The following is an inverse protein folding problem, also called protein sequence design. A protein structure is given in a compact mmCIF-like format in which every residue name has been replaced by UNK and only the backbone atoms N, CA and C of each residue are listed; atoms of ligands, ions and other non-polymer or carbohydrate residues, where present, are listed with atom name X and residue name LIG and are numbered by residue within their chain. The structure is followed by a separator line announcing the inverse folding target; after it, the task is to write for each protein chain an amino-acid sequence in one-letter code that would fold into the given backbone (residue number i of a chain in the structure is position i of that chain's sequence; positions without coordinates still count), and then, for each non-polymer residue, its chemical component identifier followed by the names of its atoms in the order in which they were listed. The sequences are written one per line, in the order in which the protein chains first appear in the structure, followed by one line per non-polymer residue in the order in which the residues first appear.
data_IF_024726058044
#
_entry.id   IF_024726058044
#
_cell.length_a   1.000
_cell.length_b   1.000
_cell.length_c   1.000
_cell.angle_alpha   90.00
_cell.angle_beta   90.00
_cell.angle_gamma   90.00
#
_symmetry.space_group_name_H-M   'P 1'
#
loop_
_entity.id
_entity.type
_entity.pdbx_description
1 polymer ?
#
# COMPACT_ATOMS: atom_id res chain seq x y z
N UNK A 1 54.96 17.40 18.23
CA UNK A 1 53.41 16.03 17.80
C UNK A 1 52.79 17.08 18.33
N UNK A 2 51.20 16.25 17.03
CA UNK A 2 50.18 17.11 16.71
C UNK A 2 49.53 17.21 15.68
N UNK A 3 49.51 17.00 14.81
CA UNK A 3 48.80 17.73 13.42
C UNK A 3 48.52 16.27 12.45
N UNK A 4 47.58 15.84 12.83
CA UNK A 4 47.16 14.63 11.68
C UNK A 4 45.80 13.47 12.40
N UNK A 5 44.80 14.27 12.80
CA UNK A 5 43.59 13.52 13.52
C UNK A 5 42.52 14.32 12.74
N UNK A 6 41.87 15.53 12.56
CA UNK A 6 41.16 15.89 11.43
C UNK A 6 40.91 15.41 10.16
N UNK A 7 42.07 15.39 9.46
CA UNK A 7 41.74 15.26 7.66
C UNK A 7 41.18 14.07 7.43
N UNK A 8 42.09 13.14 8.45
CA UNK A 8 41.38 11.71 8.30
C UNK A 8 40.13 11.00 8.55
N UNK A 9 39.30 12.04 9.26
CA UNK A 9 38.20 11.89 9.42
C UNK A 9 36.95 12.25 8.55
N UNK A 10 37.21 13.55 8.26
CA UNK A 10 36.85 14.24 7.28
C UNK A 10 36.51 13.27 6.12
N UNK A 11 37.82 12.51 5.48
CA UNK A 11 38.00 11.59 4.09
C UNK A 11 36.76 10.66 4.48
N UNK A 12 36.77 9.70 5.72
CA UNK A 12 36.24 8.77 5.77
C UNK A 12 34.78 9.30 5.70
N UNK A 13 34.01 10.11 5.97
CA UNK A 13 32.84 11.18 6.21
C UNK A 13 32.23 11.09 4.95
N UNK A 14 33.14 11.81 3.88
CA UNK A 14 33.26 12.33 2.85
C UNK A 14 33.04 11.04 1.78
N UNK A 15 33.49 9.98 2.10
CA UNK A 15 33.22 8.50 1.16
C UNK A 15 31.87 8.07 1.22
N UNK A 16 31.69 7.97 2.39
CA UNK A 16 30.41 7.35 2.84
C UNK A 16 29.15 7.92 2.01
N UNK A 17 29.35 9.98 2.46
CA UNK A 17 28.51 10.30 1.26
C UNK A 17 28.20 10.00 -0.29
N UNK A 18 29.46 9.59 -0.60
CA UNK A 18 29.60 9.41 -2.05
C UNK A 18 29.37 8.39 -2.41
N UNK A 19 29.35 7.55 -1.61
CA UNK A 19 28.69 5.81 -2.12
C UNK A 19 27.30 5.85 -1.14
N UNK A 20 26.90 6.64 -0.85
CA UNK A 20 24.99 6.63 -0.74
C UNK A 20 24.41 7.47 -1.76
N UNK A 21 25.37 8.30 -2.24
CA UNK A 21 24.93 9.10 -3.51
C UNK A 21 25.05 8.16 -4.49
N UNK A 22 26.01 7.49 -4.96
CA UNK A 22 26.31 6.60 -5.83
C UNK A 22 25.18 5.64 -5.90
N UNK A 23 24.89 4.98 -4.59
CA UNK A 23 23.71 3.89 -5.06
C UNK A 23 22.14 4.60 -5.45
N UNK A 24 22.27 5.84 -4.85
CA UNK A 24 20.99 6.54 -4.85
C UNK A 24 20.98 7.02 -6.73
N UNK A 25 22.00 6.95 -6.88
CA UNK A 25 21.90 7.30 -8.83
C UNK A 25 21.72 6.33 -9.60
N UNK A 26 22.15 5.30 -9.19
CA UNK A 26 21.98 4.01 -9.80
C UNK A 26 20.51 3.64 -9.81
N UNK A 27 19.90 3.66 -8.81
CA UNK A 27 18.45 3.74 -8.62
C UNK A 27 17.70 4.54 -9.27
N UNK A 28 17.88 5.90 -10.34
CA UNK A 28 17.66 6.85 -10.90
C UNK A 28 17.19 7.90 -9.89
N UNK A 29 17.08 7.88 -8.87
CA UNK A 29 17.09 9.17 -7.90
C UNK A 29 17.92 10.59 -7.98
N UNK A 30 17.93 11.59 -8.86
CA UNK A 30 18.38 12.69 -9.53
C UNK A 30 18.22 13.53 -8.11
N UNK A 31 17.26 13.83 -7.49
CA UNK A 31 16.56 14.57 -6.26
C UNK A 31 16.27 13.88 -5.03
N UNK A 32 16.15 14.89 -4.20
CA UNK A 32 15.87 14.58 -2.75
C UNK A 32 13.93 14.90 -2.63
N UNK A 33 13.76 16.07 -4.16
CA UNK A 33 12.44 16.31 -4.52
C UNK A 33 11.94 15.03 -4.96
N UNK A 34 12.53 14.19 -5.95
CA UNK A 34 11.68 12.84 -6.26
C UNK A 34 11.11 11.93 -5.33
N UNK A 35 12.18 12.16 -3.96
CA UNK A 35 11.85 11.14 -3.00
C UNK A 35 10.34 11.34 -1.99
N UNK A 36 10.49 12.78 -2.28
CA UNK A 36 9.11 13.54 -1.02
C UNK A 36 8.12 13.98 -2.31
N UNK A 37 7.92 13.61 -3.46
CA UNK A 37 7.00 14.10 -4.86
C UNK A 37 6.57 12.84 -5.56
N UNK A 38 7.76 11.67 -5.07
CA UNK A 38 7.17 10.05 -5.94
C UNK A 38 6.35 9.33 -4.87
N UNK A 39 6.55 9.57 -3.46
CA UNK A 39 5.97 8.69 -2.42
C UNK A 39 4.60 9.12 -1.99
N UNK A 40 4.23 10.58 -2.30
CA UNK A 40 2.72 11.13 -2.45
C UNK A 40 1.87 10.76 -3.51
N UNK A 41 2.51 10.80 -5.02
CA UNK A 41 2.20 10.22 -6.15
C UNK A 41 1.40 8.47 -5.89
N UNK A 42 2.11 8.16 -6.08
CA UNK A 42 1.87 6.38 -5.90
C UNK A 42 1.00 6.35 -4.87
N UNK A 43 0.95 6.91 -3.67
CA UNK A 43 0.46 6.59 -2.94
C UNK A 43 -1.13 7.01 -3.19
N UNK A 44 -1.24 8.46 -3.55
CA UNK A 44 -2.57 8.59 -3.99
C UNK A 44 -3.21 8.04 -5.42
N UNK A 45 -1.92 7.45 -6.34
CA UNK A 45 -2.89 6.71 -6.99
C UNK A 45 -3.12 5.29 -6.70
N UNK A 46 -2.53 4.49 -6.02
CA UNK A 46 -2.93 3.42 -5.28
C UNK A 46 -4.11 3.65 -4.41
N UNK A 47 -4.59 4.67 -3.87
CA UNK A 47 -5.57 4.77 -3.15
C UNK A 47 -6.68 5.50 -4.31
N UNK A 48 -6.66 6.15 -5.22
CA UNK A 48 -7.65 6.28 -6.11
C UNK A 48 -7.83 5.22 -6.76
N UNK A 49 -6.89 4.27 -7.22
CA UNK A 49 -7.36 2.61 -7.90
C UNK A 49 -8.36 1.82 -6.61
N UNK A 50 -7.85 2.02 -5.25
CA UNK A 50 -8.41 1.16 -4.22
C UNK A 50 -10.05 1.82 -3.86
N UNK A 51 -10.54 2.88 -4.00
CA UNK A 51 -11.25 3.18 -3.94
C UNK A 51 -12.49 3.52 -5.42
N UNK A 52 -11.81 3.38 -6.25
CA UNK A 52 -13.04 3.31 -7.83
C UNK A 52 -13.05 1.43 -7.87
N UNK A 53 -12.19 0.88 -7.15
CA UNK A 53 -12.35 -0.50 -6.98
C UNK A 53 -13.64 -0.92 -6.26
N UNK A 54 -14.00 -0.11 -4.70
CA UNK A 54 -14.85 -0.38 -3.67
C UNK A 54 -16.15 0.66 -4.41
N UNK A 55 -16.17 1.46 -4.99
CA UNK A 55 -17.19 2.20 -5.68
C UNK A 55 -18.06 1.18 -6.62
N UNK A 56 -17.27 0.86 -7.62
CA UNK A 56 -17.31 -0.72 -8.74
C UNK A 56 -18.10 -1.78 -7.95
N UNK A 57 -17.88 -2.00 -6.71
CA UNK A 57 -18.77 -3.34 -6.02
C UNK A 57 -19.46 -2.59 -5.43
N UNK A 58 -19.68 -1.54 -4.69
CA UNK A 58 -20.78 -0.60 -4.39
C UNK A 58 -22.27 -0.46 -4.82
N UNK A 59 -22.04 -1.12 -6.28
CA UNK A 59 -22.98 -0.72 -7.67
C UNK A 59 -23.92 -2.18 -7.51
N UNK A 60 -23.03 -3.49 -7.73
CA UNK A 60 -23.02 -5.05 -7.65
C UNK A 60 -22.87 -5.54 -6.28
N UNK A 61 -23.43 -6.59 -5.84
CA UNK A 61 -22.99 -7.29 -4.96
C UNK A 61 -23.44 -8.83 -5.31
N UNK A 62 -23.08 -8.91 -5.87
CA UNK A 62 -23.06 -10.00 -6.34
C UNK A 62 -21.85 -10.92 -5.85
N UNK A 63 -21.88 -12.24 -5.35
CA UNK A 63 -20.73 -13.03 -5.12
C UNK A 63 -19.35 -12.89 -5.87
N UNK A 64 -19.48 -12.92 -7.33
CA UNK A 64 -18.62 -12.74 -8.29
C UNK A 64 -17.66 -11.81 -8.62
N UNK A 65 -18.53 -10.50 -7.84
CA UNK A 65 -18.33 -8.74 -7.63
C UNK A 65 -16.94 -9.09 -6.68
N UNK A 66 -17.32 -9.98 -5.62
CA UNK A 66 -15.89 -9.63 -4.55
C UNK A 66 -14.13 -10.28 -5.23
N UNK A 67 -14.27 -11.17 -6.11
CA UNK A 67 -13.22 -11.75 -6.80
C UNK A 67 -12.98 -10.67 -7.92
N UNK A 68 -13.31 -10.04 -8.16
CA UNK A 68 -13.52 -8.59 -9.21
C UNK A 68 -12.36 -7.81 -7.83
N UNK A 69 -13.67 -7.21 -7.44
CA UNK A 69 -12.84 -6.21 -6.22
C UNK A 69 -11.51 -6.68 -5.66
N UNK A 70 -11.15 -7.60 -5.06
CA UNK A 70 -9.91 -8.02 -4.73
C UNK A 70 -8.83 -8.15 -5.85
N UNK A 71 -9.14 -8.52 -7.22
CA UNK A 71 -7.83 -8.28 -8.29
C UNK A 71 -8.07 -6.84 -8.41
N UNK A 72 -8.93 -5.88 -8.27
CA UNK A 72 -8.62 -4.21 -8.37
C UNK A 72 -7.82 -4.08 -7.26
N UNK A 73 -7.91 -4.73 -5.93
CA UNK A 73 -7.50 -4.50 -4.81
C UNK A 73 -5.51 -4.95 -4.63
N UNK A 74 -5.40 -5.75 -5.35
CA UNK A 74 -4.11 -6.37 -5.86
C UNK A 74 -3.45 -5.77 -6.89
N UNK A 75 -3.90 -5.26 -8.18
CA UNK A 75 -3.81 -3.71 -8.83
C UNK A 75 -3.26 -3.09 -8.23
N UNK A 76 -4.14 -2.22 -7.06
CA UNK A 76 -3.53 -1.22 -6.54
C UNK A 76 -2.65 -1.45 -4.76
N UNK A 77 -2.19 -2.66 -4.63
CA UNK A 77 -0.92 -3.44 -4.43
C UNK A 77 0.40 -2.69 -5.36
N UNK A 78 0.02 -2.87 -6.40
CA UNK A 78 1.41 -3.36 -7.45
C UNK A 78 1.97 -1.42 -7.66
N UNK A 79 0.88 -0.42 -7.62
CA UNK A 79 0.74 0.66 -7.15
C UNK A 79 1.22 1.33 -6.33
N UNK A 80 1.16 0.88 -5.57
CA UNK A 80 1.72 1.19 -3.50
C UNK A 80 3.12 0.95 -3.93
N UNK A 81 3.76 1.94 -3.49
CA UNK A 81 5.31 2.01 -3.33
C UNK A 81 5.37 1.57 -1.03
N UNK A 82 4.52 2.53 -1.00
CA UNK A 82 4.17 2.22 0.92
C UNK A 82 3.71 1.30 1.47
N UNK A 83 4.75 0.86 1.99
CA UNK A 83 5.07 -1.00 2.42
C UNK A 83 3.26 -1.19 3.51
N UNK A 84 2.98 -0.03 4.25
CA UNK A 84 1.84 -0.29 5.64
C UNK A 84 0.81 -0.26 4.29
N UNK A 85 0.32 0.63 3.36
CA UNK A 85 -0.47 0.77 2.17
C UNK A 85 -0.16 -0.72 1.49
N UNK A 86 0.02 -1.18 1.18
CA UNK A 86 0.38 -2.39 0.26
C UNK A 86 -0.21 -3.75 1.12
N UNK A 87 0.75 -3.50 2.20
CA UNK A 87 -0.21 -4.40 3.23
C UNK A 87 -1.34 -4.73 3.61
N UNK A 88 -1.74 -3.73 3.87
CA UNK A 88 -3.51 -3.16 4.17
C UNK A 88 -4.19 -3.47 3.16
N UNK A 89 -3.52 -3.13 1.78
CA UNK A 89 -4.99 -3.56 0.72
C UNK A 89 -4.43 -5.06 0.10
N UNK A 90 -3.37 -5.50 -0.01
CA UNK A 90 -3.82 -7.70 -0.09
C UNK A 90 -4.03 -8.25 1.12
N UNK A 91 -4.59 -7.17 2.48
CA UNK A 91 -4.94 -7.97 3.50
C UNK A 91 -5.94 -8.12 3.38
N UNK A 92 -6.92 -6.75 2.79
CA UNK A 92 -7.97 -6.32 2.32
C UNK A 92 -8.70 -7.37 1.25
N UNK A 93 -7.82 -7.68 0.05
CA UNK A 93 -7.95 -8.50 -1.34
C UNK A 93 -8.35 -10.05 -0.72
N UNK A 94 -7.85 -10.55 0.42
CA UNK A 94 -7.63 -11.74 0.57
C UNK A 94 -8.96 -12.00 1.50
N UNK A 95 -9.11 -10.94 2.42
CA UNK A 95 -10.41 -10.95 3.35
C UNK A 95 -11.77 -11.22 2.27
N UNK A 96 -11.72 -10.06 1.34
CA UNK A 96 -13.17 -10.10 0.76
C UNK A 96 -12.99 -11.46 -0.65
N UNK A 97 -11.83 -11.61 -0.79
CA UNK A 97 -11.97 -13.29 -1.96
C UNK A 97 -12.42 -13.94 -0.85
N UNK A 98 -11.73 -14.51 0.48
CA UNK A 98 -12.55 -15.73 1.23
C UNK A 98 -13.69 -15.19 1.46
N UNK A 99 -14.12 -14.52 1.35
CA UNK A 99 -16.01 -14.00 1.99
C UNK A 99 -16.65 -14.38 0.89
N UNK A 100 -16.05 -13.47 -0.47
CA UNK A 100 -16.79 -14.30 -1.91
C UNK A 100 -16.82 -15.71 -1.69
N UNK A 101 -15.95 -16.51 -1.57
CA UNK A 101 -15.67 -17.97 -2.00
C UNK A 101 -16.89 -18.86 -0.57
N UNK A 102 -16.87 -17.85 0.52
CA UNK A 102 -18.25 -18.28 1.16
C UNK A 102 -19.49 -18.21 1.06
N UNK A 103 -19.58 -16.83 0.25
CA UNK A 103 -20.65 -16.88 -0.27
C UNK A 103 -21.00 -17.48 -1.34
N UNK A 104 -20.47 -17.77 -2.45
CA UNK A 104 -20.43 -18.60 -3.34
C UNK A 104 -21.12 -20.40 -2.77
N UNK A 105 -20.27 -20.80 -2.14
CA UNK A 105 -20.64 -21.81 -1.34
C UNK A 105 -21.82 -22.52 -0.98
N UNK A 106 -21.88 -20.98 0.17
CA UNK A 106 -23.31 -21.04 0.85
C UNK A 106 -23.58 -21.44 1.99
N UNK A 107 -22.08 -20.78 2.67
CA UNK A 107 -21.25 -21.24 3.83
C UNK A 107 -21.60 -20.16 4.46
N UNK A 108 -23.45 -19.48 5.15
CA UNK A 108 -23.55 -18.77 5.61
C UNK A 108 -22.52 -18.64 7.60
N UNK A 109 -22.58 -20.05 8.06
CA UNK A 109 -21.87 -19.41 9.12
C UNK A 109 -19.97 -19.24 9.25
N UNK A 110 -19.62 -19.31 7.98
CA UNK A 110 -18.22 -18.85 7.68
C UNK A 110 -18.51 -17.56 7.47
N UNK A 111 -19.73 -17.09 6.66
CA UNK A 111 -19.22 -16.23 5.74
C UNK A 111 -19.76 -15.12 7.24
N UNK A 112 -20.88 -15.14 8.21
CA UNK A 112 -20.81 -13.83 9.08
C UNK A 112 -19.45 -14.09 9.80
N UNK A 113 -18.64 -15.16 9.68
CA UNK A 113 -17.34 -15.26 11.03
C UNK A 113 -16.28 -14.26 10.23
N UNK A 114 -15.84 -14.51 8.58
CA UNK A 114 -15.38 -13.24 8.06
C UNK A 114 -15.38 -11.99 7.99
N UNK A 115 -16.87 -11.68 8.33
CA UNK A 115 -17.58 -9.93 8.36
C UNK A 115 -16.89 -9.35 8.87
N UNK A 116 -16.44 -9.48 10.39
CA UNK A 116 -15.59 -8.67 11.08
C UNK A 116 -13.83 -8.29 10.34
N UNK A 117 -13.61 -9.56 10.03
CA UNK A 117 -12.26 -9.14 9.35
C UNK A 117 -12.42 -8.88 8.17
N UNK A 118 -13.30 -8.68 6.97
CA UNK A 118 -13.72 -7.93 5.98
C UNK A 118 -13.68 -6.38 6.25
N UNK A 119 -14.54 -5.80 6.77
CA UNK A 119 -15.04 -4.54 7.34
C UNK A 119 -13.27 -4.18 8.42
N UNK A 120 -12.56 -4.62 9.00
CA UNK A 120 -11.41 -4.29 9.86
C UNK A 120 -10.06 -3.68 8.81
N UNK A 121 -10.13 -5.12 7.57
CA UNK A 121 -9.05 -4.49 7.15
C UNK A 121 -9.44 -3.20 5.65
N UNK A 122 -10.84 -3.64 5.13
CA UNK A 122 -11.13 -2.47 4.64
C UNK A 122 -10.88 -1.19 5.06
N UNK A 123 -11.24 -0.88 6.63
CA UNK A 123 -11.12 0.51 7.29
C UNK A 123 -9.85 0.50 7.44
N UNK A 124 -8.70 -0.46 7.59
CA UNK A 124 -7.79 -0.08 7.95
C UNK A 124 -6.75 0.84 6.58
N UNK A 125 -6.94 0.24 4.91
CA UNK A 125 -6.65 1.15 4.17
C UNK A 125 -7.19 1.62 3.49
N UNK A 126 -8.77 2.53 4.02
CA UNK A 126 -9.69 3.71 4.04
C UNK A 126 -8.89 4.44 4.70
N UNK A 127 -8.74 3.94 5.81
CA UNK A 127 -7.79 5.12 6.76
C UNK A 127 -6.76 5.88 6.21
N UNK A 128 -5.58 4.73 5.66
CA UNK A 128 -4.47 5.16 5.27
C UNK A 128 -4.56 6.17 4.19
N UNK A 129 -5.45 6.03 3.34
CA UNK A 129 -6.07 6.54 1.95
C UNK A 129 -6.79 8.56 2.31
N UNK A 130 -7.02 8.40 3.27
CA UNK A 130 -7.80 9.45 3.82
C UNK A 130 -9.06 9.68 3.59
N UNK A 131 -9.91 8.48 3.49
CA UNK A 131 -11.10 8.06 2.78
C UNK A 131 -12.31 7.80 3.86
N UNK A 132 -13.20 8.81 4.28
CA UNK A 132 -14.20 9.52 5.26
C UNK A 132 -14.71 7.99 5.51
N UNK A 133 -15.13 7.75 6.62
CA UNK A 133 -16.08 6.36 7.04
C UNK A 133 -17.33 6.69 6.48
N UNK A 134 -17.97 7.61 6.52
CA UNK A 134 -19.06 7.64 6.26
C UNK A 134 -19.66 7.30 4.80
N UNK A 135 -18.26 6.38 4.02
CA UNK A 135 -19.08 5.88 2.57
C UNK A 135 -18.49 4.55 3.02
N UNK A 136 -18.83 4.28 4.29
CA UNK A 136 -18.24 2.88 4.28
C UNK A 136 -19.03 1.91 5.64
N UNK A 137 -19.88 2.68 6.36
CA UNK A 137 -21.09 2.47 7.35
C UNK A 137 -22.29 2.31 6.44
#
# INVERSE_FOLDING_TARGET
MGESSDAQKFSTWLGIAVSLIAVLAFFGVNRFEDLKNGGDSARSEACAMGVAASDDLGVSVEPADYDLYAQRLLEAVEAAEDQELRGSLREAAYAHQAYGAALRAGEGSRTMALLPTVHSTQRKWTTLCGVPPSKWD
#
